data_IF_311252462029
#
_entry.id   IF_311252462029
#
_cell.length_a   1.000
_cell.length_b   1.000
_cell.length_c   1.000
_cell.angle_alpha   90.00
_cell.angle_beta   90.00
_cell.angle_gamma   90.00
#
_symmetry.space_group_name_H-M   'P 1'
#
loop_
_entity.id
_entity.type
_entity.pdbx_description
1 polymer ?
#
# COMPACT_ATOMS: atom_id res chain seq x y z
N UNK A 1 6.52 5.96 23.29
CA UNK A 1 6.32 7.71 22.48
C UNK A 1 6.71 7.22 20.66
N UNK A 2 6.88 5.82 20.56
CA UNK A 2 7.25 5.66 18.76
C UNK A 2 5.88 5.25 17.98
N UNK A 3 5.01 5.57 18.84
CA UNK A 3 3.16 5.09 17.96
C UNK A 3 2.52 6.25 17.90
N UNK A 4 2.88 7.54 18.54
CA UNK A 4 2.35 9.31 17.89
C UNK A 4 2.26 9.19 16.95
N UNK A 5 3.95 9.20 16.46
CA UNK A 5 4.54 9.86 15.00
C UNK A 5 3.92 9.31 13.91
N UNK A 6 3.73 8.18 13.47
CA UNK A 6 3.02 7.84 12.55
C UNK A 6 1.80 7.86 12.21
N UNK A 7 0.74 7.77 13.44
CA UNK A 7 -0.97 8.29 13.33
C UNK A 7 -0.59 10.11 12.69
N UNK A 8 0.09 10.75 13.02
CA UNK A 8 -0.03 11.72 12.08
C UNK A 8 0.31 11.93 11.22
N UNK A 9 1.67 11.28 10.53
CA UNK A 9 1.45 11.54 8.81
C UNK A 9 0.62 11.48 7.95
N UNK A 10 -0.54 9.92 8.40
CA UNK A 10 -1.20 9.32 7.85
C UNK A 10 -2.67 10.43 7.35
N UNK A 11 -3.06 11.29 8.94
CA UNK A 11 -3.76 12.55 8.52
C UNK A 11 -3.15 13.88 8.24
N UNK A 12 -1.88 13.80 8.01
CA UNK A 12 -1.38 15.51 7.29
C UNK A 12 -1.83 14.70 5.60
N UNK A 13 -1.20 13.51 5.11
CA UNK A 13 -1.45 13.20 4.16
C UNK A 13 -2.65 13.74 3.07
N UNK A 14 -3.67 13.05 3.79
CA UNK A 14 -5.37 13.03 3.78
C UNK A 14 -5.44 15.20 3.70
N UNK A 15 -5.15 15.53 4.79
CA UNK A 15 -5.18 17.32 4.64
C UNK A 15 -4.27 17.76 3.21
N UNK A 16 -3.34 17.59 3.54
CA UNK A 16 -2.26 17.75 1.76
C UNK A 16 -3.18 17.86 0.55
N UNK A 17 -3.55 16.73 0.72
CA UNK A 17 -4.59 16.14 -0.25
C UNK A 17 -5.78 16.93 -0.79
N UNK A 18 -6.53 17.20 0.39
CA UNK A 18 -7.37 18.03 0.58
C UNK A 18 -7.60 19.57 0.02
N UNK A 19 -6.53 20.02 0.50
CA UNK A 19 -5.95 21.18 0.59
C UNK A 19 -5.80 21.41 -1.47
N UNK A 20 -4.65 20.79 -1.91
CA UNK A 20 -4.47 20.59 -2.97
C UNK A 20 -5.83 20.99 -3.90
N UNK A 21 -6.68 19.56 -3.72
CA UNK A 21 -8.13 19.95 -4.33
C UNK A 21 -8.48 21.02 -4.18
N UNK A 22 -8.98 21.67 -3.44
CA UNK A 22 -9.53 23.16 -2.75
C UNK A 22 -9.51 24.02 -3.45
N UNK A 23 -7.60 24.11 -3.61
CA UNK A 23 -7.02 24.92 -4.26
C UNK A 23 -6.67 24.72 -6.03
N UNK A 24 -7.66 24.08 -6.16
CA UNK A 24 -7.73 23.39 -7.56
C UNK A 24 -6.54 23.08 -8.42
N UNK A 25 -6.03 22.43 -7.25
CA UNK A 25 -4.73 21.58 -8.17
C UNK A 25 -5.49 19.94 -8.30
N UNK A 26 -5.15 19.10 -9.38
CA UNK A 26 -5.20 17.70 -9.75
C UNK A 26 -4.08 17.38 -9.43
N UNK A 27 -4.20 16.40 -8.91
CA UNK A 27 -3.42 14.95 -7.96
C UNK A 27 -2.83 14.29 -9.09
N UNK A 28 -2.00 14.24 -9.29
CA UNK A 28 -0.56 13.03 -10.06
C UNK A 28 -0.67 11.82 -9.21
N UNK A 29 0.08 10.66 -9.80
CA UNK A 29 0.04 9.51 -9.23
C UNK A 29 1.36 9.84 -8.17
N UNK A 30 1.80 10.66 -7.86
CA UNK A 30 2.55 10.52 -7.11
C UNK A 30 2.13 11.26 -5.82
N UNK A 31 1.07 12.21 -5.84
CA UNK A 31 0.28 12.62 -4.85
C UNK A 31 -0.53 11.39 -4.40
N UNK A 32 -1.11 10.49 -5.11
CA UNK A 32 -1.49 9.73 -4.53
C UNK A 32 -0.69 8.48 -4.24
N UNK A 33 0.49 8.05 -4.39
CA UNK A 33 1.26 7.59 -3.80
C UNK A 33 1.54 7.77 -2.54
N UNK A 34 1.56 9.23 -2.39
CA UNK A 34 2.22 9.56 -1.08
C UNK A 34 1.16 9.51 -0.11
N UNK A 35 0.04 9.88 -0.60
CA UNK A 35 -1.49 9.84 0.59
C UNK A 35 -1.83 8.49 1.03
N UNK A 36 -1.67 6.57 -0.01
CA UNK A 36 -1.60 6.26 0.09
C UNK A 36 -0.56 5.32 1.21
N UNK A 37 0.36 5.83 1.12
CA UNK A 37 1.70 5.47 1.73
C UNK A 37 2.06 6.06 3.35
N UNK A 38 1.16 6.98 3.67
CA UNK A 38 0.67 7.80 4.59
C UNK A 38 0.02 6.94 5.45
N UNK A 39 -1.73 6.68 4.47
CA UNK A 39 -2.61 6.16 5.25
C UNK A 39 -2.17 4.35 5.48
N UNK A 40 -1.47 3.96 4.97
CA UNK A 40 -0.96 2.25 5.44
C UNK A 40 -0.34 2.52 6.53
N UNK A 41 0.78 3.50 6.61
CA UNK A 41 1.79 3.68 7.66
C UNK A 41 0.87 4.02 9.01
N UNK A 42 -0.10 5.01 8.17
CA UNK A 42 -0.96 5.04 9.93
C UNK A 42 -2.22 4.28 10.07
N UNK A 43 -1.95 3.29 9.43
CA UNK A 43 -3.02 2.03 9.88
C UNK A 43 -4.55 2.67 9.14
N UNK A 44 -4.63 3.02 7.98
CA UNK A 44 -6.05 3.46 7.71
C UNK A 44 -6.39 2.91 6.14
N UNK A 45 -6.27 1.15 6.21
CA UNK A 45 -6.01 0.33 5.13
C UNK A 45 -7.29 0.50 3.95
N UNK A 46 -8.22 0.76 5.05
CA UNK A 46 -9.80 0.62 4.44
C UNK A 46 -9.62 1.80 3.49
N UNK A 47 -8.95 2.81 4.18
CA UNK A 47 -8.70 4.20 3.13
C UNK A 47 -8.15 4.05 2.12
N UNK A 48 -6.68 3.42 2.58
CA UNK A 48 -5.85 3.60 1.42
C UNK A 48 -5.99 2.51 0.51
N UNK A 49 -6.81 1.72 0.22
CA UNK A 49 -7.63 0.91 -0.75
C UNK A 49 -8.54 1.51 -1.55
N UNK A 50 -9.49 2.35 -0.65
CA UNK A 50 -9.90 3.61 -1.34
C UNK A 50 -9.30 3.61 -2.26
N UNK A 51 -8.34 4.55 -2.01
CA UNK A 51 -7.86 5.68 -2.79
C UNK A 51 -6.90 4.91 -4.08
N UNK A 52 -6.30 3.93 -3.97
CA UNK A 52 -6.48 2.49 -5.15
C UNK A 52 -7.56 2.46 -6.34
N UNK A 53 -8.74 2.64 -5.88
CA UNK A 53 -9.93 2.74 -6.95
C UNK A 53 -9.81 3.87 -7.51
N UNK A 54 -9.67 5.15 -6.58
CA UNK A 54 -9.81 6.67 -6.82
C UNK A 54 -8.46 6.56 -8.21
N UNK A 55 -7.44 6.52 -7.69
CA UNK A 55 -6.40 6.24 -9.18
C UNK A 55 -7.11 5.86 -10.13
N UNK A 56 -7.30 4.49 -10.59
CA UNK A 56 -8.04 4.34 -11.63
C UNK A 56 -9.20 4.90 -12.21
N UNK A 57 -10.54 5.52 -10.82
CA UNK A 57 -11.69 6.15 -11.82
C UNK A 57 -11.17 7.57 -12.22
N UNK A 58 -9.83 7.80 -11.55
CA UNK A 58 -9.45 9.44 -12.37
C UNK A 58 -8.36 9.06 -13.43
N UNK A 59 -8.31 7.56 -14.07
CA UNK A 59 -8.09 7.63 -15.50
C UNK A 59 -6.43 7.80 -14.88
N UNK A 60 -5.66 7.18 -13.67
CA UNK A 60 -4.33 6.59 -13.55
C UNK A 60 -4.16 5.49 -13.72
N UNK A 61 -3.11 4.64 -13.30
CA UNK A 61 -2.45 3.44 -13.15
C UNK A 61 -1.55 3.05 -12.15
N UNK A 62 -2.56 2.37 -10.80
CA UNK A 62 -1.54 2.02 -9.61
C UNK A 62 -0.41 1.27 -9.96
N UNK A 63 0.73 1.57 -9.17
CA UNK A 63 1.99 1.24 -9.93
C UNK A 63 3.13 0.44 -8.87
N UNK A 64 3.79 -0.30 -9.12
CA UNK A 64 4.24 -1.11 -8.18
C UNK A 64 4.71 -0.52 -6.73
N UNK A 65 4.88 0.89 -6.57
CA UNK A 65 4.95 1.97 -5.27
C UNK A 65 3.84 2.01 -4.47
N UNK A 66 2.16 2.05 -5.69
CA UNK A 66 1.16 2.03 -4.79
C UNK A 66 0.67 0.98 -3.97
N UNK A 67 1.12 -0.27 -5.08
CA UNK A 67 0.79 -1.93 -4.59
C UNK A 67 1.79 -2.23 -3.44
N UNK A 68 3.16 -1.90 -3.56
CA UNK A 68 3.70 -2.45 -2.13
C UNK A 68 3.92 -1.40 -0.68
N UNK A 69 3.26 -0.30 -0.75
CA UNK A 69 2.93 0.53 0.12
C UNK A 69 1.62 0.14 1.01
N UNK A 70 0.61 -0.33 0.03
CA UNK A 70 -0.48 -1.21 0.79
C UNK A 70 -0.04 -2.34 1.40
N UNK A 71 0.60 -3.01 0.94
CA UNK A 71 0.67 -4.56 1.15
C UNK A 71 1.90 -4.73 2.25
N UNK A 72 3.18 -3.56 2.30
CA UNK A 72 3.61 -3.52 3.55
C UNK A 72 2.95 -2.81 4.74
N UNK A 73 2.18 -2.13 5.02
CA UNK A 73 0.65 -1.49 6.30
C UNK A 73 -0.26 -3.00 6.32
N UNK A 74 -0.51 -3.38 5.84
CA UNK A 74 -1.11 -4.58 5.76
C UNK A 74 -0.44 -5.66 6.75
N UNK A 75 0.85 -6.28 5.98
CA UNK A 75 2.25 -7.11 7.03
C UNK A 75 2.33 -6.24 7.98
N UNK A 76 2.65 -4.80 7.46
CA UNK A 76 2.26 -4.60 9.61
C UNK A 76 1.83 -4.20 10.51
N UNK A 77 0.28 -4.89 10.19
CA UNK A 77 -1.04 -5.01 10.99
C UNK A 77 -1.07 -6.22 11.16
N UNK A 78 -0.36 -7.66 10.19
CA UNK A 78 -0.63 -8.63 10.61
C UNK A 78 -1.91 -9.44 9.75
N UNK A 79 -2.37 -8.76 8.41
CA UNK A 79 -3.12 -8.96 7.40
C UNK A 79 -1.94 -9.45 6.27
N UNK A 80 -1.27 -10.20 6.18
CA UNK A 80 -0.36 -10.65 5.19
C UNK A 80 -1.19 -11.54 4.54
N UNK A 81 -2.15 -11.89 4.60
CA UNK A 81 -2.88 -12.27 3.54
C UNK A 81 -3.66 -11.56 2.83
N UNK A 82 -4.17 -10.67 3.04
CA UNK A 82 -4.47 -10.01 2.22
C UNK A 82 -3.60 -8.99 1.73
N UNK A 83 -2.57 -9.04 2.12
CA UNK A 83 -1.22 -8.21 1.21
C UNK A 83 -1.12 -9.61 0.36
N UNK A 84 -1.71 -10.98 0.31
CA UNK A 84 -0.84 -11.56 -0.73
C UNK A 84 -1.93 -11.47 -2.03
N UNK A 85 -3.40 -10.92 -1.15
CA UNK A 85 -4.24 -10.88 -2.36
C UNK A 85 -3.91 -9.62 -3.45
N UNK A 86 -3.72 -8.69 -2.49
CA UNK A 86 -2.95 -7.45 -3.35
C UNK A 86 -2.12 -7.82 -4.24
N UNK A 87 -1.19 -9.07 -4.03
CA UNK A 87 -0.15 -9.36 -4.94
C UNK A 87 -0.76 -9.68 -6.57
N UNK A 88 -1.93 -10.84 -5.99
CA UNK A 88 -2.79 -11.11 -7.53
C UNK A 88 -3.17 -10.26 -8.23
N UNK A 89 -3.55 -9.06 -7.23
CA UNK A 89 -4.39 -8.30 -7.89
C UNK A 89 -3.51 -7.25 -8.94
N UNK A 90 -2.17 -6.57 -8.59
CA UNK A 90 -1.43 -6.37 -8.99
C UNK A 90 -0.64 -7.12 -10.15
N UNK A 91 -0.64 -8.27 -10.62
CA UNK A 91 -0.52 -9.10 -11.03
C UNK A 91 -1.57 -9.14 -12.34
N UNK A 92 -2.71 -9.51 -12.47
CA UNK A 92 -4.05 -9.63 -12.85
C UNK A 92 -3.91 -7.82 -13.95
N UNK A 93 -3.61 -6.96 -13.20
CA UNK A 93 -3.69 -5.52 -13.86
C UNK A 93 -2.35 -5.39 -14.44
N UNK A 94 -1.43 -6.18 -15.12
CA UNK A 94 -0.19 -6.04 -15.16
C UNK A 94 0.86 -5.53 -14.97
N UNK A 95 1.08 -5.11 -13.78
CA UNK A 95 2.00 -4.96 -12.69
C UNK A 95 2.86 -5.09 -12.57
N UNK A 96 4.01 -5.14 -13.00
CA UNK A 96 5.02 -6.20 -12.30
C UNK A 96 5.20 -6.13 -11.10
N UNK A 97 5.30 -7.30 -10.20
CA UNK A 97 6.19 -7.27 -8.49
C UNK A 97 7.47 -7.29 -9.04
N UNK A 98 7.96 -6.44 -7.79
CA UNK A 98 9.52 -6.73 -7.77
C UNK A 98 9.92 -7.52 -6.65
N UNK A 99 11.43 -6.90 -6.40
CA UNK A 99 12.67 -7.83 -5.31
C UNK A 99 11.27 -7.20 -3.48
N UNK A 100 11.23 -5.79 -4.01
CA UNK A 100 10.93 -5.06 -2.73
C UNK A 100 9.50 -5.54 -2.54
N UNK A 101 9.13 -5.68 -3.76
CA UNK A 101 7.25 -6.41 -3.57
C UNK A 101 7.54 -7.61 -2.51
N UNK A 102 8.44 -8.77 -3.37
CA UNK A 102 8.33 -10.22 -2.69
C UNK A 102 9.08 -10.10 -1.17
N UNK A 103 9.93 -8.59 -0.88
CA UNK A 103 10.49 -8.60 0.50
C UNK A 103 9.69 -8.64 1.42
N UNK A 104 9.09 -7.20 1.35
CA UNK A 104 7.88 -7.10 1.67
C UNK A 104 6.97 -8.00 2.34
N UNK A 105 5.90 -9.19 1.68
CA UNK A 105 5.58 -10.32 1.64
C UNK A 105 5.73 -10.91 2.38
N UNK A 106 7.29 -11.78 2.27
CA UNK A 106 7.97 -12.15 3.06
C UNK A 106 8.35 -12.28 4.22
N UNK A 107 9.12 -10.80 4.75
CA UNK A 107 9.00 -10.48 6.01
C UNK A 107 7.63 -10.25 6.82
N UNK A 108 6.04 -9.72 6.25
CA UNK A 108 5.34 -10.14 6.88
C UNK A 108 4.56 -11.52 7.19
N UNK A 109 4.61 -12.47 5.79
CA UNK A 109 4.18 -13.57 6.23
C UNK A 109 5.31 -14.01 7.49
N UNK A 110 6.38 -14.17 7.35
CA UNK A 110 7.31 -14.71 8.43
C UNK A 110 6.75 -14.19 9.92
N UNK A 111 6.68 -13.01 10.09
CA UNK A 111 6.27 -12.18 11.04
C UNK A 111 4.75 -12.60 11.71
N UNK A 112 4.09 -13.17 10.94
CA UNK A 112 2.63 -13.49 11.24
C UNK A 112 2.89 -15.13 10.96
N UNK A 113 4.36 -15.96 11.24
CA UNK A 113 4.25 -17.60 11.66
C UNK A 113 3.69 -17.90 10.43
N UNK A 114 3.17 -17.17 9.51
CA UNK A 114 2.39 -18.10 8.20
C UNK A 114 3.64 -18.58 7.48
N UNK A 115 4.76 -19.27 7.81
CA UNK A 115 6.41 -20.23 6.93
C UNK A 115 5.81 -21.12 5.84
N UNK A 116 4.50 -21.44 5.72
CA UNK A 116 3.98 -22.02 4.53
C UNK A 116 4.25 -21.36 2.99
N UNK A 117 3.32 -20.51 3.77
CA UNK A 117 2.85 -19.30 2.48
C UNK A 117 4.19 -18.42 2.06
N UNK A 118 4.99 -18.25 3.06
CA UNK A 118 6.41 -17.46 3.22
C UNK A 118 7.29 -18.58 1.74
N UNK A 119 7.38 -19.87 2.02
CA UNK A 119 8.08 -20.65 1.47
C UNK A 119 7.85 -21.18 -0.07
N UNK A 120 6.14 -21.14 -0.23
CA UNK A 120 5.49 -20.81 -1.45
C UNK A 120 5.98 -20.14 -2.73
N UNK A 121 5.93 -18.51 -1.69
CA UNK A 121 6.16 -17.46 -2.16
C UNK A 121 7.82 -17.33 -2.63
N UNK A 122 8.80 -17.86 -1.60
CA UNK A 122 10.14 -18.11 -2.04
C UNK A 122 10.49 -18.82 -3.32
N UNK A 123 9.20 -19.84 -3.21
CA UNK A 123 9.67 -20.24 -4.90
C UNK A 123 9.23 -19.88 -5.84
N UNK A 124 8.22 -18.92 -6.01
CA UNK A 124 7.84 -18.08 -7.31
C UNK A 124 8.75 -16.87 -7.51
N UNK A 125 9.79 -16.70 -6.88
CA UNK A 125 10.21 -14.99 -7.32
C UNK A 125 12.05 -15.75 -7.68
#
# INVERSE_FOLDING_TARGET
>A
MKGYCMLDRGAEALTVYKKMREDGSEPDLVSYNTLIYGLSNAGKEDIAKKYLRVIVEEGHLPDTVTYTSLMNGMCMKGDAIGALELLKEMEERGCEPNSCTYNTLLQGLFKAGNMDKGLDLYAVM
#
